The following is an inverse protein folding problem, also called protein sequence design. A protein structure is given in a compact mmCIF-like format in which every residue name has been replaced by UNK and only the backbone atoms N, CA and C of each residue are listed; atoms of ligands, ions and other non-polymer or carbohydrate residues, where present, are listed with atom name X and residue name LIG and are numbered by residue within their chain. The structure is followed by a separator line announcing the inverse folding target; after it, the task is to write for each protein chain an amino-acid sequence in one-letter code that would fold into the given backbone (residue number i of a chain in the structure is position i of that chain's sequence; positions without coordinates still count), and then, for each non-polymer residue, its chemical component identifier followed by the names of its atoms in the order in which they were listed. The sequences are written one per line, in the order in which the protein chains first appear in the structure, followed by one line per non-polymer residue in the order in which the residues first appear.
data_IF_816314167370
#
_entry.id   IF_816314167370
#
_cell.length_a   1.000
_cell.length_b   1.000
_cell.length_c   1.000
_cell.angle_alpha   90.00
_cell.angle_beta   90.00
_cell.angle_gamma   90.00
#
_symmetry.space_group_name_H-M   'P 1'
#
loop_
_entity.id
_entity.type
_entity.pdbx_description
1 polymer ?
#
# COMPACT_ATOMS: atom_id res chain seq x y z
N UNK A 1 17.46 24.76 2.26
CA UNK A 1 17.06 23.69 3.48
C UNK A 1 18.09 22.06 3.44
N UNK A 2 18.24 21.99 2.28
CA UNK A 2 19.08 20.23 2.53
C UNK A 2 20.57 20.48 2.46
N UNK A 3 21.13 21.74 2.69
CA UNK A 3 22.73 22.24 2.88
C UNK A 3 23.42 22.90 4.29
N UNK A 4 23.72 22.47 4.39
CA UNK A 4 24.73 22.54 6.32
C UNK A 4 24.47 21.27 6.83
N UNK A 5 25.85 21.40 7.99
CA UNK A 5 25.92 19.72 9.03
C UNK A 5 24.90 20.47 10.00
N UNK A 6 23.58 19.17 9.55
CA UNK A 6 22.73 19.70 10.69
C UNK A 6 21.13 19.53 9.75
N UNK A 7 21.17 19.66 8.67
CA UNK A 7 20.25 19.64 7.63
C UNK A 7 19.42 18.35 7.93
N UNK A 8 20.17 17.08 7.87
CA UNK A 8 19.63 16.09 8.20
C UNK A 8 18.58 15.63 9.27
N UNK A 9 19.04 16.39 10.63
CA UNK A 9 18.66 16.25 11.77
C UNK A 9 17.33 16.96 11.90
N UNK A 10 17.21 17.88 11.20
CA UNK A 10 15.99 18.97 11.03
C UNK A 10 15.17 18.49 9.80
N UNK A 11 15.58 17.70 9.21
CA UNK A 11 14.73 16.92 8.57
C UNK A 11 14.30 15.76 8.84
N UNK A 12 14.60 14.84 9.90
CA UNK A 12 13.87 13.73 10.41
C UNK A 12 13.60 13.99 11.52
N UNK A 13 13.67 15.69 12.76
CA UNK A 13 12.76 16.10 13.22
C UNK A 13 11.24 16.34 12.44
N UNK A 14 11.37 17.16 11.19
CA UNK A 14 9.93 17.19 10.38
C UNK A 14 9.19 16.38 10.27
N UNK A 15 10.30 15.46 9.55
CA UNK A 15 9.44 14.35 9.13
C UNK A 15 8.80 13.58 10.51
N UNK A 16 9.41 13.06 11.59
CA UNK A 16 8.99 12.59 12.74
C UNK A 16 7.23 13.19 13.67
N UNK A 17 7.41 14.43 12.96
CA UNK A 17 6.52 15.50 13.15
C UNK A 17 5.24 15.72 12.55
N UNK A 18 5.76 15.12 10.70
CA UNK A 18 4.78 15.24 10.02
C UNK A 18 4.19 13.63 10.06
N UNK A 19 4.82 12.61 10.44
CA UNK A 19 4.16 11.31 10.03
C UNK A 19 2.78 10.96 10.89
N UNK A 20 2.85 11.31 12.22
CA UNK A 20 1.19 11.24 13.01
C UNK A 20 0.37 12.02 12.61
N UNK A 21 0.59 13.63 12.06
CA UNK A 21 -0.55 14.00 11.34
C UNK A 21 -1.20 13.70 9.65
N UNK A 22 0.24 12.92 8.81
CA UNK A 22 -0.32 12.10 7.83
C UNK A 22 -1.19 11.21 8.20
N UNK A 23 -0.85 10.47 8.89
CA UNK A 23 -1.59 9.38 9.17
C UNK A 23 -2.88 9.62 10.09
N UNK A 24 -2.99 10.71 10.53
CA UNK A 24 -4.07 10.81 11.08
C UNK A 24 -5.45 11.75 10.35
N UNK A 25 -4.52 12.21 9.19
CA UNK A 25 -4.82 12.70 7.86
C UNK A 25 -6.07 11.55 6.92
N UNK A 26 -4.93 10.54 6.69
CA UNK A 26 -5.34 9.80 5.73
C UNK A 26 -6.60 8.82 6.65
N UNK A 27 -5.94 8.30 8.07
CA UNK A 27 -7.36 7.73 8.82
C UNK A 27 -9.04 8.57 8.79
N UNK A 28 -8.62 10.24 8.68
CA UNK A 28 -9.98 10.84 9.01
C UNK A 28 -10.44 11.17 7.62
N UNK A 29 -9.86 11.07 6.85
CA UNK A 29 -10.32 10.93 4.93
C UNK A 29 -11.00 9.55 5.00
N UNK A 30 -10.62 8.79 5.65
CA UNK A 30 -11.31 7.16 5.48
C UNK A 30 -12.45 7.42 6.22
N UNK A 31 -12.51 7.92 7.20
CA UNK A 31 -13.79 7.52 8.35
C UNK A 31 -14.64 8.53 7.93
N UNK A 32 -14.12 9.52 7.10
CA UNK A 32 -15.08 10.80 6.92
C UNK A 32 -15.89 9.88 5.21
N UNK A 33 -14.92 9.66 4.19
CA UNK A 33 -15.33 8.78 3.36
C UNK A 33 -16.16 7.26 3.24
N UNK A 34 -15.97 6.49 4.48
CA UNK A 34 -17.22 5.62 4.99
C UNK A 34 -18.11 6.02 5.47
N UNK A 35 -18.33 7.30 6.36
CA UNK A 35 -19.67 7.56 7.14
C UNK A 35 -20.24 8.34 5.76
N UNK A 36 -19.81 8.89 4.55
CA UNK A 36 -20.60 9.17 3.78
C UNK A 36 -21.18 7.99 2.54
N UNK A 37 -20.17 7.31 2.16
CA UNK A 37 -20.45 6.54 1.30
C UNK A 37 -20.69 4.72 1.82
N UNK A 38 -20.71 4.50 3.22
CA UNK A 38 -21.26 3.56 3.66
C UNK A 38 -22.44 2.17 3.28
N UNK A 39 -23.29 3.45 3.04
CA UNK A 39 -24.93 3.09 2.19
C UNK A 39 -24.65 2.66 1.15
N UNK A 40 -24.03 3.23 0.26
CA UNK A 40 -23.73 2.61 -1.22
C UNK A 40 -22.45 1.26 -0.73
N UNK A 41 -22.02 0.99 -0.32
CA UNK A 41 -21.12 -0.39 0.11
C UNK A 41 -21.46 -1.23 0.39
N UNK A 42 -23.01 -0.92 1.52
CA UNK A 42 -23.66 -2.23 1.61
C UNK A 42 -24.92 -2.89 0.85
N UNK A 43 -25.34 -1.98 -0.21
CA UNK A 43 -26.37 -1.61 -1.28
C UNK A 43 -25.58 -2.77 -2.83
N UNK A 44 -24.28 -2.62 -3.06
CA UNK A 44 -23.57 -2.68 -4.08
C UNK A 44 -22.32 -3.92 -3.88
N UNK A 45 -22.86 -5.04 -3.08
CA UNK A 45 -21.30 -5.85 -2.81
C UNK A 45 -20.83 -6.44 -3.73
N UNK A 46 -21.63 -7.00 -4.90
CA UNK A 46 -21.39 -7.22 -5.80
C UNK A 46 -19.63 -6.46 -6.90
N UNK A 47 -19.91 -5.63 -6.80
CA UNK A 47 -19.33 -3.79 -7.58
C UNK A 47 -18.13 -4.44 -6.31
N UNK A 48 -18.07 -4.75 -5.43
CA UNK A 48 -16.75 -4.43 -4.36
C UNK A 48 -16.28 -5.80 -4.53
N UNK A 49 -16.96 -7.10 -4.84
CA UNK A 49 -16.13 -8.47 -5.36
C UNK A 49 -15.75 -8.41 -6.87
N UNK A 50 -16.43 -7.85 -7.79
CA UNK A 50 -15.67 -6.90 -9.14
C UNK A 50 -14.11 -6.36 -8.68
N UNK A 51 -14.10 -5.50 -7.78
CA UNK A 51 -13.07 -4.34 -7.29
C UNK A 51 -12.26 -5.65 -7.08
N UNK A 52 -12.38 -6.17 -5.63
CA UNK A 52 -11.32 -6.94 -5.04
C UNK A 52 -10.74 -8.16 -5.97
N UNK A 53 -10.77 -8.59 -6.72
CA UNK A 53 -10.25 -9.49 -7.26
C UNK A 53 -9.54 -9.37 -8.17
N UNK A 54 -9.28 -8.25 -9.06
CA UNK A 54 -8.49 -7.41 -9.77
C UNK A 54 -6.73 -7.32 -8.92
N UNK A 55 -7.84 -6.91 -7.62
CA UNK A 55 -6.58 -5.75 -6.74
C UNK A 55 -5.95 -7.04 -6.07
N UNK A 56 -6.44 -8.06 -6.09
CA UNK A 56 -6.00 -9.08 -5.11
C UNK A 56 -4.91 -9.79 -5.66
N UNK A 57 -5.42 -9.95 -7.39
CA UNK A 57 -4.32 -11.00 -8.27
C UNK A 57 -3.38 -9.62 -8.71
N UNK A 58 -3.35 -8.76 -8.68
CA UNK A 58 -2.27 -7.70 -9.03
C UNK A 58 -1.49 -7.46 -7.63
N UNK A 59 -2.16 -7.54 -6.60
CA UNK A 59 -0.87 -7.03 -5.60
C UNK A 59 -0.22 -8.68 -5.13
N UNK A 60 -0.63 -9.75 -5.37
CA UNK A 60 -0.13 -10.98 -4.89
C UNK A 60 0.87 -10.98 -5.81
N UNK A 61 -0.13 -11.04 -7.46
CA UNK A 61 1.21 -11.35 -8.32
C UNK A 61 2.47 -10.00 -8.22
N UNK A 62 2.33 -9.21 -7.86
CA UNK A 62 3.33 -8.08 -8.32
C UNK A 62 4.22 -7.82 -6.85
N UNK A 63 3.53 -8.52 -5.36
CA UNK A 63 4.73 -8.87 -4.47
C UNK A 63 5.40 -9.86 -5.23
N UNK A 64 5.13 -11.05 -5.23
CA UNK A 64 5.39 -12.06 -5.59
C UNK A 64 6.25 -12.53 -6.53
N UNK A 65 6.12 -12.05 -7.74
CA UNK A 65 7.48 -11.55 -8.80
C UNK A 65 8.64 -10.51 -8.41
N UNK A 66 7.98 -9.49 -7.31
CA UNK A 66 8.83 -8.81 -7.33
C UNK A 66 10.46 -9.43 -5.81
N UNK A 67 9.42 -10.13 -5.39
CA UNK A 67 9.96 -11.12 -4.37
C UNK A 67 11.35 -12.00 -5.10
N UNK A 68 10.52 -12.86 -5.93
CA UNK A 68 11.16 -13.87 -6.92
C UNK A 68 12.19 -12.88 -7.40
N UNK A 69 11.80 -11.73 -8.57
CA UNK A 69 13.37 -11.42 -8.87
C UNK A 69 14.11 -11.18 -8.37
N UNK A 70 13.85 -10.31 -7.13
CA UNK A 70 14.83 -10.18 -6.15
C UNK A 70 15.63 -11.41 -5.27
N UNK A 71 15.09 -12.54 -5.36
CA UNK A 71 15.74 -13.82 -5.50
C UNK A 71 16.90 -14.06 -6.04
N UNK A 72 16.12 -14.04 -7.40
CA UNK A 72 16.97 -14.67 -8.68
C UNK A 72 18.36 -13.33 -8.43
N UNK A 73 18.39 -12.69 -8.49
CA UNK A 73 19.25 -11.35 -8.48
C UNK A 73 20.03 -11.12 -7.24
N UNK A 74 19.77 -12.27 -6.19
CA UNK A 74 20.77 -12.27 -5.39
C UNK A 74 20.62 -11.51 -3.94
N UNK A 75 19.74 -10.36 -3.89
CA UNK A 75 19.18 -9.65 -3.18
C UNK A 75 18.89 -9.73 -2.01
N UNK A 76 19.69 -9.45 -0.84
CA UNK A 76 19.40 -9.77 1.01
C UNK A 76 18.02 -9.69 1.34
N UNK A 77 16.97 -10.46 1.88
CA UNK A 77 16.05 -10.15 2.38
C UNK A 77 15.67 -8.22 2.61
N UNK A 78 16.46 -8.25 3.95
CA UNK A 78 16.33 -6.42 4.01
C UNK A 78 16.18 -5.62 3.15
N UNK A 79 16.38 -6.27 2.20
CA UNK A 79 16.24 -4.94 0.53
C UNK A 79 14.65 -5.61 -0.27
N UNK A 80 14.65 -6.93 -0.56
CA UNK A 80 14.01 -7.92 -1.08
C UNK A 80 12.35 -7.51 -0.65
N UNK A 81 12.25 -7.28 0.44
CA UNK A 81 10.99 -7.68 1.07
C UNK A 81 9.99 -5.89 1.16
N UNK A 82 11.05 -5.12 1.21
CA UNK A 82 10.55 -3.59 1.07
C UNK A 82 10.08 -3.52 -0.42
N UNK A 83 11.16 -3.85 -1.03
CA UNK A 83 10.97 -3.90 -2.71
C UNK A 83 10.34 -4.50 -3.08
N UNK A 84 9.10 -5.41 -2.76
CA UNK A 84 8.15 -6.67 -3.10
C UNK A 84 7.29 -5.63 -2.68
N UNK A 85 7.07 -5.23 -1.77
CA UNK A 85 6.10 -4.22 -1.29
C UNK A 85 5.44 -2.89 -2.17
N UNK A 86 7.09 -2.28 -1.96
CA UNK A 86 6.99 -1.54 -3.50
C UNK A 86 6.39 -1.61 -4.00
N UNK A 87 6.88 -2.86 -5.38
CA UNK A 87 6.31 -3.20 -6.14
C UNK A 87 4.77 -3.14 -6.65
N UNK A 88 4.41 -3.47 -5.35
CA UNK A 88 2.65 -4.43 -5.04
C UNK A 88 1.91 -3.06 -4.65
N UNK A 89 2.15 -1.88 -4.02
CA UNK A 89 1.48 -1.14 -3.66
C UNK A 89 0.91 0.57 -4.65
N UNK A 90 -0.49 0.61 -3.98
CA UNK A 90 -0.95 1.70 -5.29
C UNK A 90 -1.00 2.78 -4.25
N UNK A 91 -0.63 3.84 -4.84
CA UNK A 91 -1.21 5.16 -4.19
C UNK A 91 -2.48 5.62 -4.30
N UNK A 92 -3.65 5.28 -3.26
CA UNK A 92 -5.22 5.22 -3.46
C UNK A 92 -5.14 6.52 -3.13
N UNK A 93 -4.30 7.23 -2.17
CA UNK A 93 -4.80 8.71 -1.45
C UNK A 93 -4.82 9.79 -2.76
N UNK A 94 -4.07 9.50 -3.45
CA UNK A 94 -3.98 10.13 -4.81
C UNK A 94 -4.79 9.97 -6.17
N UNK A 95 -5.49 8.81 -6.15
CA UNK A 95 -6.30 8.12 -6.45
C UNK A 95 -8.12 8.70 -6.24
N UNK A 96 -8.17 8.44 -4.54
CA UNK A 96 -9.50 9.00 -3.87
C UNK A 96 -9.48 10.32 -4.47
N UNK A 97 -8.35 11.75 -3.97
CA UNK A 97 -8.28 12.49 -4.54
C UNK A 97 -8.68 13.21 -5.88
N UNK A 98 -8.33 12.50 -7.26
CA UNK A 98 -8.18 12.07 -8.51
C UNK A 98 -9.68 12.31 -8.65
N UNK A 99 -10.32 10.72 -8.34
CA UNK A 99 -11.98 10.59 -8.31
C UNK A 99 -12.65 11.59 -7.85
N UNK A 100 -12.32 12.19 -7.04
CA UNK A 100 -13.32 13.35 -6.37
C UNK A 100 -13.24 14.74 -6.80
N UNK A 101 -12.04 14.63 -7.50
CA UNK A 101 -12.04 16.07 -8.20
C UNK A 101 -12.66 16.20 -9.55
N UNK A 102 -12.77 14.90 -10.38
CA UNK A 102 -13.27 14.60 -11.45
C UNK A 102 -14.50 14.38 -11.73
N UNK A 103 -14.95 13.61 -10.45
CA UNK A 103 -16.08 12.43 -10.61
C UNK A 103 -17.11 13.20 -9.81
N UNK A 104 -16.86 13.45 -8.82
CA UNK A 104 -17.50 14.06 -8.10
C UNK A 104 -17.22 12.92 -6.19
N UNK A 105 -17.72 13.45 -5.55
CA UNK A 105 -17.93 12.18 -3.76
C UNK A 105 -19.06 11.35 -4.25
N UNK A 106 -20.02 11.93 -4.91
CA UNK A 106 -21.16 10.67 -4.89
C UNK A 106 -21.25 10.08 -6.08
N UNK A 107 -20.23 9.75 -6.74
CA UNK A 107 -19.99 9.05 -7.98
C UNK A 107 -19.84 7.43 -7.76
N UNK A 108 -19.90 6.65 -8.07
CA UNK A 108 -19.63 5.27 -8.30
C UNK A 108 -17.78 4.88 -8.47
N UNK A 109 -17.10 5.75 -8.90
CA UNK A 109 -16.06 6.22 -9.04
C UNK A 109 -14.93 6.55 -7.69
N UNK A 110 -15.51 7.25 -7.31
CA UNK A 110 -14.80 7.94 -5.98
C UNK A 110 -15.47 7.05 -4.84
N UNK A 111 -16.58 5.90 -4.54
CA UNK A 111 -16.84 4.94 -4.48
C UNK A 111 -15.69 3.82 -4.51
N UNK A 112 -15.72 3.20 -5.47
CA UNK A 112 -14.73 2.44 -5.92
C UNK A 112 -13.00 2.53 -5.24
N UNK A 113 -12.86 3.79 -5.74
CA UNK A 113 -11.01 4.03 -5.06
C UNK A 113 -11.41 4.05 -3.69
N UNK A 114 -12.22 4.19 -2.67
CA UNK A 114 -12.59 4.18 -1.34
C UNK A 114 -12.27 2.88 -0.69
N UNK A 115 -13.29 2.00 -1.73
CA UNK A 115 -13.74 0.44 -1.45
C UNK A 115 -12.24 0.11 -1.75
N UNK A 116 -11.47 0.18 -3.08
CA UNK A 116 -9.81 -0.10 -3.23
C UNK A 116 -9.40 0.22 -1.90
N UNK A 117 -9.30 0.83 -1.34
CA UNK A 117 -8.75 1.04 -0.08
C UNK A 117 -8.66 0.24 0.94
N UNK A 118 -10.00 -0.19 1.59
CA UNK A 118 -10.30 -1.13 2.44
C UNK A 118 -9.97 -2.48 1.93
N UNK A 119 -9.56 -2.92 0.65
CA UNK A 119 -9.52 -4.39 0.09
C UNK A 119 -8.22 -4.23 -0.32
N UNK A 120 -7.00 -3.58 -0.17
CA UNK A 120 -5.76 -4.03 -0.61
C UNK A 120 -5.08 -3.00 1.06
N UNK A 121 -5.06 -2.34 2.01
CA UNK A 121 -4.81 -2.11 2.85
C UNK A 121 -4.62 -3.46 3.68
N UNK A 122 -5.79 -4.42 4.10
CA UNK A 122 -5.45 -5.71 4.76
C UNK A 122 -4.28 -6.62 3.63
N UNK A 123 -5.08 -6.88 2.29
CA UNK A 123 -3.99 -7.86 1.22
C UNK A 123 -2.66 -7.65 1.81
N UNK A 124 -2.28 -5.83 1.99
CA UNK A 124 -0.32 -5.88 1.69
C UNK A 124 -0.40 -6.16 3.45
N UNK A 125 -0.49 -5.70 4.21
CA UNK A 125 -0.29 -6.38 5.73
C UNK A 125 -0.20 -8.28 5.30
N UNK A 126 -1.43 -8.56 5.09
CA UNK A 126 -1.24 -10.20 4.23
C UNK A 126 0.30 -10.75 3.10
N UNK A 127 0.49 -9.64 3.01
CA UNK A 127 1.82 -10.00 1.90
C UNK A 127 2.76 -9.59 2.83
N UNK A 128 3.45 -8.60 3.45
CA UNK A 128 3.81 -8.02 4.70
C UNK A 128 4.04 -9.68 5.18
N UNK A 129 3.12 -9.87 6.28
CA UNK A 129 3.29 -11.55 6.86
C UNK A 129 3.90 -12.52 6.40
N UNK A 130 3.16 -12.99 5.22
CA UNK A 130 4.25 -14.01 4.44
C UNK A 130 5.60 -13.84 3.65
N UNK A 131 5.52 -12.37 3.19
CA UNK A 131 7.21 -12.37 3.12
C UNK A 131 8.04 -12.41 4.35
N UNK A 132 7.78 -11.79 5.54
CA UNK A 132 8.18 -12.06 7.03
C UNK A 132 8.73 -12.84 7.21
N UNK A 133 7.21 -14.26 7.50
CA UNK A 133 7.58 -15.38 7.28
C UNK A 133 8.18 -16.55 6.56
N UNK A 134 8.54 -15.86 5.35
CA UNK A 134 9.05 -16.78 4.12
C UNK A 134 10.61 -16.88 4.55
N UNK A 135 11.30 -15.43 5.11
CA UNK A 135 12.60 -14.98 5.43
C UNK A 135 13.69 -16.21 6.01
N UNK A 136 12.66 -17.59 6.24
CA UNK A 136 14.01 -18.91 6.44
C UNK A 136 14.05 -19.39 5.20
N UNK A 137 13.10 -19.52 4.41
CA UNK A 137 13.22 -20.24 3.03
C UNK A 137 14.08 -19.26 2.33
N UNK A 138 13.79 -17.83 2.11
CA UNK A 138 14.37 -17.10 1.28
C UNK A 138 15.87 -16.76 1.45
N UNK A 139 16.22 -16.76 2.79
CA UNK A 139 17.74 -16.84 3.14
C UNK A 139 18.90 -18.30 2.97
N UNK A 140 17.74 -19.67 2.89
CA UNK A 140 18.13 -20.59 2.84
C UNK A 140 18.99 -20.63 0.91
N UNK A 141 18.34 -19.97 0.33
CA UNK A 141 18.46 -19.86 -1.13
C UNK A 141 19.45 -18.97 -1.59
N UNK A 142 19.53 -18.07 -1.31
CA UNK A 142 20.92 -17.23 -1.33
C UNK A 142 22.08 -17.95 -0.61
N UNK A 143 22.37 -18.42 0.41
CA UNK A 143 23.46 -19.09 1.14
C UNK A 143 23.88 -20.22 0.35
N UNK A 144 23.46 -21.10 -0.53
CA UNK A 144 24.13 -21.50 -1.67
C UNK A 144 24.56 -21.00 -3.05
N UNK A 145 24.68 -19.74 -3.31
CA UNK A 145 25.21 -18.85 -3.94
C UNK A 145 26.96 -17.80 -3.74
N UNK A 146 27.32 -18.51 -2.59
CA UNK A 146 28.64 -17.66 -2.32
C UNK A 146 29.92 -18.79 -2.06
#
# INVERSE_FOLDING_TARGET
LMRGEGGEERLRRVLDRMHPVSLGALLLTLVLLFGFQGRQILDRPVIILLLAVPILIQVYFNSGLAYWLNRKLGVAHCVAAPSALIGASNFFELAVAAAISLFGLQSGAALATVVGVLVEVPVMLSVVWIVNRTRPWYERGAAGRG
#
